data_IF_656706321237
#
_entry.id   IF_656706321237
#
_cell.length_a   1.000
_cell.length_b   1.000
_cell.length_c   1.000
_cell.angle_alpha   90.00
_cell.angle_beta   90.00
_cell.angle_gamma   90.00
#
_symmetry.space_group_name_H-M   'P 1'
#
loop_
_entity.id
_entity.type
_entity.pdbx_description
1 polymer ?
#
# COMPACT_ATOMS: atom_id res chain seq x y z
N UNK A 1 -6.78 5.22 -15.31
CA UNK A 1 -6.57 6.42 -14.26
C UNK A 1 -5.68 5.99 -12.78
N UNK A 2 -4.35 5.96 -12.57
CA UNK A 2 -3.67 5.25 -11.76
C UNK A 2 -4.08 5.60 -10.30
N UNK A 3 -4.70 5.08 -9.69
CA UNK A 3 -4.99 4.93 -8.54
C UNK A 3 -4.23 4.96 -7.28
N UNK A 4 -3.63 5.96 -5.96
CA UNK A 4 -2.71 5.78 -5.08
C UNK A 4 -2.84 4.17 -4.44
N UNK A 5 -4.18 3.91 -4.35
CA UNK A 5 -4.24 2.76 -3.84
C UNK A 5 -4.14 1.41 -4.90
N UNK A 6 -4.21 1.25 -5.93
CA UNK A 6 -3.46 0.41 -7.06
C UNK A 6 -1.56 0.47 -6.90
N UNK A 7 -1.21 1.65 -6.43
CA UNK A 7 0.07 2.00 -6.70
C UNK A 7 0.37 1.37 -5.45
N UNK A 8 -0.03 1.61 -4.00
CA UNK A 8 0.15 1.17 -2.85
C UNK A 8 0.16 -0.32 -2.91
N UNK A 9 -1.27 -1.11 -3.39
CA UNK A 9 -1.21 -2.32 -2.79
C UNK A 9 -0.51 -3.43 -3.90
N UNK A 10 0.12 -2.30 -5.10
CA UNK A 10 1.56 -2.94 -6.08
C UNK A 10 2.82 -3.10 -5.71
N UNK A 11 3.06 -2.06 -4.98
CA UNK A 11 4.40 -2.05 -4.20
C UNK A 11 4.25 -3.31 -2.82
N UNK A 12 3.41 -3.38 -2.21
CA UNK A 12 3.04 -4.35 -1.06
C UNK A 12 3.16 -5.70 -2.01
N UNK A 13 2.53 -5.33 -2.87
CA UNK A 13 2.67 -7.17 -3.65
C UNK A 13 4.32 -7.75 -4.04
N UNK A 14 4.41 -6.38 -4.32
CA UNK A 14 6.27 -6.46 -4.74
C UNK A 14 6.86 -6.63 -3.21
N UNK A 15 6.38 -7.11 -2.57
CA UNK A 15 7.49 -6.81 -1.13
C UNK A 15 8.03 -5.58 -0.95
N UNK A 16 8.18 -4.50 -1.75
CA UNK A 16 8.78 -3.12 -1.36
C UNK A 16 8.28 -2.43 -0.62
N UNK A 17 7.18 -2.70 0.29
CA UNK A 17 6.79 -2.12 1.46
C UNK A 17 6.27 -3.40 2.59
N UNK A 18 6.98 -3.81 3.23
CA UNK A 18 7.27 -4.62 4.25
C UNK A 18 6.76 -4.49 5.61
N UNK A 19 6.97 -3.03 5.98
CA UNK A 19 6.93 -2.96 7.47
C UNK A 19 5.52 -1.05 7.28
N UNK A 20 4.36 -1.15 8.20
CA UNK A 20 3.68 0.04 8.67
C UNK A 20 4.99 1.40 8.17
N UNK A 21 6.06 1.44 8.55
CA UNK A 21 6.83 2.13 8.59
C UNK A 21 7.38 2.92 6.63
N UNK A 22 7.44 2.18 6.30
CA UNK A 22 7.31 2.21 4.80
C UNK A 22 6.24 2.53 3.72
N UNK A 23 5.16 1.71 4.28
CA UNK A 23 4.02 1.96 4.35
C UNK A 23 3.65 3.79 4.22
N UNK A 24 3.89 3.91 5.83
CA UNK A 24 3.84 5.14 5.81
C UNK A 24 4.13 6.38 4.39
N UNK A 25 5.63 6.50 4.90
CA UNK A 25 6.13 7.46 3.84
C UNK A 25 6.21 7.17 2.38
N UNK A 26 5.35 6.19 2.25
CA UNK A 26 5.19 5.62 0.52
C UNK A 26 3.73 6.50 0.66
N UNK A 27 2.93 6.40 1.61
CA UNK A 27 1.71 6.92 1.64
C UNK A 27 1.77 8.53 1.33
N UNK A 28 2.99 8.94 1.97
CA UNK A 28 2.58 10.54 1.88
C UNK A 28 3.89 11.10 0.81
N UNK A 29 4.59 9.96 0.18
CA UNK A 29 5.25 10.48 -1.03
C UNK A 29 4.27 10.68 -2.51
N UNK A 30 3.32 9.50 -2.24
CA UNK A 30 2.48 9.47 -3.18
C UNK A 30 0.94 10.33 -3.04
N UNK A 31 0.81 10.24 -1.96
CA UNK A 31 0.08 11.64 -1.72
C UNK A 31 0.46 13.12 -2.29
N UNK A 32 1.52 13.54 -2.03
CA UNK A 32 2.68 14.37 -2.24
C UNK A 32 2.44 14.38 -3.89
N UNK A 33 2.60 13.44 -4.43
CA UNK A 33 2.48 13.49 -6.17
C UNK A 33 1.67 13.47 -7.02
N UNK A 34 0.64 12.89 -5.88
CA UNK A 34 -0.91 12.73 -7.05
C UNK A 34 -1.50 14.02 -6.41
N UNK A 35 -1.27 14.71 -5.48
CA UNK A 35 -1.95 15.79 -4.63
C UNK A 35 -3.23 15.43 -4.19
N UNK A 36 -2.68 15.04 -3.81
CA UNK A 36 -3.86 13.77 -2.27
C UNK A 36 -4.23 14.98 -1.07
N UNK A 37 -5.90 15.42 -1.39
CA UNK A 37 -5.78 15.99 0.09
C UNK A 37 -5.73 14.99 1.36
N UNK A 38 -5.78 13.80 1.25
CA UNK A 38 -6.34 12.93 2.29
C UNK A 38 -5.10 11.63 2.17
N UNK A 39 -4.55 11.52 3.29
CA UNK A 39 -3.49 10.36 3.05
C UNK A 39 -4.62 8.98 3.10
N UNK A 40 -4.52 7.95 2.20
CA UNK A 40 -4.93 6.65 2.16
C UNK A 40 -5.30 6.06 3.42
N UNK A 41 -6.18 5.98 4.18
CA UNK A 41 -5.75 4.85 5.81
C UNK A 41 -5.24 3.64 5.22
N UNK A 42 -5.01 3.22 6.20
CA UNK A 42 -4.50 1.74 5.86
C UNK A 42 -5.27 0.52 5.67
N UNK A 43 -6.95 0.50 6.03
CA UNK A 43 -8.05 -0.01 5.64
C UNK A 43 -8.02 0.19 4.61
N UNK A 44 -8.06 0.55 3.98
CA UNK A 44 -8.46 1.02 2.41
C UNK A 44 -7.95 0.99 1.53
N UNK A 45 -6.57 0.35 2.22
CA UNK A 45 -5.08 0.20 0.93
C UNK A 45 -4.84 -1.64 1.53
N UNK A 46 -5.04 -1.65 2.45
CA UNK A 46 -5.25 -3.55 2.42
C UNK A 46 -6.80 -3.93 1.78
N UNK A 47 -8.05 -3.03 1.80
CA UNK A 47 -9.00 -3.64 1.41
C UNK A 47 -8.99 -3.52 -0.76
N UNK A 48 -7.60 -2.99 -0.55
CA UNK A 48 -7.50 -3.14 -2.49
C UNK A 48 -6.73 -4.39 -2.56
N UNK A 49 -5.44 -4.96 -1.57
CA UNK A 49 -4.77 -5.90 -1.64
C UNK A 49 -5.21 -7.11 -1.67
N UNK A 50 -5.54 -8.10 -2.90
CA UNK A 50 -6.69 -9.31 -2.48
C UNK A 50 -5.36 -9.96 -1.52
N UNK A 51 -6.66 -10.56 -0.77
CA UNK A 51 -6.18 -11.53 0.79
C UNK A 51 -5.76 -12.16 0.38
N UNK A 52 -5.61 -12.77 -0.25
CA UNK A 52 -4.57 -13.80 -1.22
C UNK A 52 -2.82 -13.82 -0.68
N UNK A 53 -2.47 -12.31 -0.50
CA UNK A 53 -0.97 -12.42 -0.11
C UNK A 53 -0.88 -11.99 1.44
N UNK A 54 -1.82 -11.76 1.85
CA UNK A 54 -1.54 -12.05 3.41
C UNK A 54 -1.74 -13.45 4.15
N UNK A 55 -1.50 -14.44 3.31
CA UNK A 55 -1.16 -15.56 3.76
C UNK A 55 0.89 -16.14 3.44
N UNK A 56 1.46 -15.48 3.12
CA UNK A 56 2.99 -15.36 2.95
C UNK A 56 3.94 -14.73 3.86
N UNK A 57 3.18 -15.08 4.70
CA UNK A 57 4.32 -15.41 6.22
C UNK A 57 4.53 -16.53 6.91
N UNK A 58 3.75 -16.95 6.62
CA UNK A 58 3.92 -18.50 7.74
C UNK A 58 4.56 -19.81 7.14
N UNK A 59 5.55 -19.73 5.86
CA UNK A 59 6.19 -20.86 5.64
C UNK A 59 7.59 -21.14 5.82
N UNK A 60 7.64 -22.10 6.78
CA UNK A 60 8.88 -22.29 8.01
C UNK A 60 10.04 -22.51 7.00
#
# INVERSE_FOLDING_TARGET
MQNVYTELATRILKREIKTKKELHKEKVRLCKKYKLKKIPPDSKILENIPHSLSQEEKEK
#
